data_IF_120074013035
#
_entry.id   IF_120074013035
#
_cell.length_a   1.000
_cell.length_b   1.000
_cell.length_c   1.000
_cell.angle_alpha   90.00
_cell.angle_beta   90.00
_cell.angle_gamma   90.00
#
_symmetry.space_group_name_H-M   'P 1'
#
loop_
_entity.id
_entity.type
_entity.pdbx_description
1 polymer ?
#
# COMPACT_ATOMS: atom_id res chain seq x y z
N UNK A 1 2.72 4.14 0.54
CA UNK A 1 3.52 3.29 1.22
C UNK A 1 5.05 4.29 0.86
N UNK A 2 5.65 4.30 2.21
CA UNK A 2 6.94 5.37 2.10
C UNK A 2 8.17 4.26 2.09
N UNK A 3 9.24 4.14 2.07
CA UNK A 3 10.48 3.86 2.17
C UNK A 3 11.24 4.17 3.35
N UNK A 4 10.76 3.92 4.52
CA UNK A 4 11.05 4.54 6.00
C UNK A 4 11.30 3.34 6.88
N UNK A 5 12.80 3.71 7.35
CA UNK A 5 13.33 2.07 8.33
C UNK A 5 12.40 2.96 10.19
N UNK A 6 12.06 3.66 10.15
CA UNK A 6 11.74 4.76 11.68
C UNK A 6 10.93 3.97 11.88
N UNK A 7 10.61 4.06 13.55
CA UNK A 7 10.16 3.19 14.27
C UNK A 7 8.76 4.31 14.39
N UNK A 8 8.77 5.02 14.40
CA UNK A 8 7.37 6.34 14.14
C UNK A 8 7.41 7.13 13.11
N UNK A 9 6.33 6.89 12.04
CA UNK A 9 5.89 8.17 10.95
C UNK A 9 6.18 9.30 11.66
N UNK A 10 6.92 10.62 11.19
CA UNK A 10 6.78 11.91 11.68
C UNK A 10 5.64 12.48 10.43
N UNK A 11 5.15 13.23 10.69
CA UNK A 11 4.54 14.15 9.88
C UNK A 11 5.25 14.68 8.57
N UNK A 12 6.00 15.19 8.64
CA UNK A 12 7.67 15.41 7.99
C UNK A 12 8.44 14.16 7.07
N UNK A 13 8.24 13.39 7.15
CA UNK A 13 8.70 12.04 7.02
C UNK A 13 9.11 12.09 5.50
N UNK A 14 10.08 12.42 5.31
CA UNK A 14 10.20 12.24 3.33
C UNK A 14 11.00 10.81 3.26
N UNK A 15 10.93 10.45 2.06
CA UNK A 15 11.36 9.12 1.49
C UNK A 15 10.56 8.66 0.17
N UNK A 16 11.63 7.39 -0.35
CA UNK A 16 10.73 7.31 -1.56
C UNK A 16 9.26 6.68 -1.68
N UNK A 17 8.02 7.26 -2.65
CA UNK A 17 7.09 6.46 -2.35
C UNK A 17 6.98 5.62 -3.15
N UNK A 18 6.92 4.23 -2.51
CA UNK A 18 7.69 2.79 -2.95
C UNK A 18 6.59 2.08 -3.43
N UNK A 19 5.13 2.24 -3.11
CA UNK A 19 4.00 1.71 -3.06
C UNK A 19 2.35 2.61 -3.28
N UNK A 20 2.25 2.79 -4.27
CA UNK A 20 1.24 3.99 -4.80
C UNK A 20 0.12 3.53 -5.56
N UNK A 21 -0.97 3.88 -4.16
CA UNK A 21 -2.85 2.97 -4.79
C UNK A 21 -3.41 4.06 -4.94
N UNK A 22 -4.26 4.11 -5.63
CA UNK A 22 -5.38 5.48 -5.88
C UNK A 22 -6.58 3.97 -5.50
N UNK A 23 -7.74 4.39 -4.46
CA UNK A 23 -8.84 3.73 -3.97
C UNK A 23 -9.74 4.36 -4.37
N UNK A 24 -10.78 4.00 -5.01
CA UNK A 24 -11.98 4.24 -5.47
C UNK A 24 -13.04 3.59 -4.46
N UNK A 25 -14.57 4.25 -3.95
CA UNK A 25 -15.22 3.18 -2.77
C UNK A 25 -16.55 4.05 -3.95
N UNK A 26 -17.44 3.49 -4.01
CA UNK A 26 -19.16 3.59 -4.49
C UNK A 26 -19.50 2.92 -3.09
N UNK A 27 -20.04 4.02 -1.80
CA UNK A 27 -20.91 3.50 -0.94
C UNK A 27 -22.29 2.60 -1.51
N UNK A 28 -23.04 3.37 -2.74
CA UNK A 28 -24.58 3.17 -3.37
C UNK A 28 -24.20 1.47 -3.59
N UNK A 29 -23.20 1.20 -4.73
CA UNK A 29 -23.58 0.52 -5.13
C UNK A 29 -21.97 -0.71 -4.57
N UNK A 30 -21.43 -0.24 -3.10
CA UNK A 30 -20.39 -1.36 -2.84
C UNK A 30 -19.21 -1.82 -3.61
N UNK A 31 -18.82 -0.93 -4.83
CA UNK A 31 -17.78 -1.40 -5.67
C UNK A 31 -16.61 -0.54 -5.16
N UNK A 32 -15.86 -1.29 -4.65
CA UNK A 32 -14.07 -0.34 -4.75
C UNK A 32 -13.35 -0.75 -6.14
N UNK A 33 -12.29 -0.16 -6.19
CA UNK A 33 -11.33 0.29 -7.03
C UNK A 33 -9.74 0.50 -6.49
N UNK A 34 -9.05 -0.97 -6.71
CA UNK A 34 -7.34 -0.18 -6.32
C UNK A 34 -6.75 0.04 -7.78
N UNK A 35 -6.37 1.02 -7.76
CA UNK A 35 -5.52 1.09 -8.56
C UNK A 35 -3.87 1.21 -8.51
N UNK A 36 -3.45 0.43 -8.90
CA UNK A 36 -1.63 0.35 -8.38
C UNK A 36 -0.81 1.13 -9.28
N UNK A 37 -0.37 1.89 -9.10
CA UNK A 37 0.52 3.08 -9.86
C UNK A 37 2.65 2.25 -9.66
N UNK A 38 2.79 2.35 -10.53
CA UNK A 38 4.23 2.12 -10.42
C UNK A 38 5.10 3.47 -10.23
N UNK A 39 5.73 2.73 -8.66
CA UNK A 39 6.86 4.21 -8.60
C UNK A 39 7.58 4.96 -9.39
N UNK A 40 7.99 4.05 -10.38
CA UNK A 40 9.11 4.21 -11.67
C UNK A 40 8.31 5.34 -12.95
N UNK A 41 6.71 5.33 -12.75
CA UNK A 41 6.04 6.11 -13.65
C UNK A 41 6.63 7.74 -13.96
N UNK A 42 6.98 7.98 -15.30
CA UNK A 42 7.53 9.23 -15.43
C UNK A 42 6.32 10.55 -16.17
N UNK A 43 6.36 11.16 -15.19
CA UNK A 43 5.07 12.44 -14.87
C UNK A 43 6.16 13.59 -14.78
N UNK A 44 4.96 14.99 -14.72
CA UNK A 44 5.07 15.92 -14.86
C UNK A 44 4.85 15.62 -12.72
N UNK A 45 5.80 16.64 -12.03
CA UNK A 45 5.48 16.16 -10.93
C UNK A 45 5.02 17.95 -10.42
N UNK A 46 3.87 17.74 -9.32
CA UNK A 46 3.07 18.62 -9.37
C UNK A 46 3.78 19.99 -8.22
N UNK A 47 5.06 20.06 -7.51
CA UNK A 47 5.97 20.53 -6.51
C UNK A 47 7.01 21.13 -7.36
N UNK A 48 7.23 20.30 -8.30
CA UNK A 48 8.80 20.79 -8.95
C UNK A 48 8.56 21.93 -9.94
N UNK A 49 9.55 22.57 -9.57
CA UNK A 49 9.72 24.20 -10.80
C UNK A 49 9.58 23.31 -12.76
N UNK A 50 8.22 24.67 -12.94
CA UNK A 50 8.17 24.49 -14.04
C UNK A 50 7.73 23.06 -14.35
N UNK A 51 6.61 22.27 -13.66
CA UNK A 51 6.34 20.52 -13.22
C UNK A 51 7.43 20.04 -14.46
N UNK A 52 8.63 20.03 -13.68
CA UNK A 52 9.58 18.99 -13.99
C UNK A 52 9.09 18.09 -14.18
N UNK A 53 9.26 17.01 -15.21
CA UNK A 53 8.96 15.71 -15.65
C UNK A 53 9.99 14.44 -14.53
N UNK A 54 9.61 13.21 -14.07
CA UNK A 54 10.61 12.72 -13.11
C UNK A 54 9.82 11.72 -12.44
N UNK A 55 10.53 10.54 -12.50
CA UNK A 55 9.53 9.32 -11.18
C UNK A 55 8.52 9.75 -10.27
N UNK A 56 7.69 8.94 -10.33
CA UNK A 56 6.25 9.87 -9.54
C UNK A 56 6.53 9.91 -7.96
N UNK A 57 7.59 8.48 -7.68
CA UNK A 57 8.20 8.26 -6.91
C UNK A 57 8.91 9.45 -5.47
N UNK A 58 9.35 10.08 -6.48
CA UNK A 58 9.82 11.27 -6.20
C UNK A 58 9.08 12.47 -5.77
N UNK A 59 8.09 12.58 -6.13
CA UNK A 59 7.07 13.39 -5.20
C UNK A 59 6.64 13.30 -4.22
N UNK A 60 7.26 12.41 -3.33
CA UNK A 60 7.15 11.93 -1.53
C UNK A 60 8.25 12.94 -1.20
N UNK A 61 9.34 13.18 -2.07
CA UNK A 61 10.18 13.98 -1.53
C UNK A 61 9.83 15.51 -0.96
N UNK A 62 8.71 15.47 -0.88
CA UNK A 62 8.12 17.32 -0.99
C UNK A 62 6.96 17.04 -0.20
N UNK A 63 6.45 15.97 0.16
CA UNK A 63 5.14 15.88 1.19
C UNK A 63 4.02 15.02 0.53
N UNK A 64 3.39 14.63 1.51
CA UNK A 64 1.97 14.17 1.01
C UNK A 64 1.34 15.27 -0.12
N UNK A 65 0.90 16.52 0.25
CA UNK A 65 0.65 17.50 -0.47
C UNK A 65 1.25 17.04 -2.02
N UNK A 66 2.41 17.29 -1.87
CA UNK A 66 3.12 17.01 -3.67
C UNK A 66 2.28 15.70 -4.24
N UNK A 67 2.52 14.65 -3.21
CA UNK A 67 1.98 13.40 -4.23
C UNK A 67 0.56 13.26 -4.28
N UNK A 68 -0.24 13.73 -3.84
CA UNK A 68 -1.67 13.90 -3.91
C UNK A 68 -1.95 14.44 -5.18
N UNK A 69 -1.35 16.08 -5.05
CA UNK A 69 -1.64 16.90 -6.60
C UNK A 69 -0.91 16.00 -7.74
N UNK A 70 0.38 15.37 -7.48
CA UNK A 70 0.43 14.35 -8.84
C UNK A 70 -0.16 13.83 -9.10
N UNK A 71 -0.61 12.60 -8.19
CA UNK A 71 -1.60 11.95 -8.46
C UNK A 71 -2.84 11.96 -9.49
N UNK A 72 -3.32 13.41 -8.81
CA UNK A 72 -4.94 13.78 -9.46
C UNK A 72 -4.49 14.09 -10.67
N UNK A 73 -3.65 14.89 -10.68
CA UNK A 73 -3.07 15.56 -12.43
C UNK A 73 -2.66 14.23 -13.31
N UNK A 74 -2.05 13.08 -12.64
CA UNK A 74 -1.88 12.36 -13.41
C UNK A 74 -3.64 11.42 -14.20
N UNK A 75 -4.51 11.08 -12.97
CA UNK A 75 -5.56 9.95 -13.29
C UNK A 75 -6.76 11.07 -13.40
N UNK A 76 -6.92 12.68 -13.29
CA UNK A 76 -8.05 13.33 -12.86
C UNK A 76 -8.97 13.10 -12.37
N UNK A 77 -8.71 12.73 -11.29
CA UNK A 77 -9.47 12.34 -9.96
C UNK A 77 -8.47 12.91 -9.06
N UNK A 78 -10.37 13.75 -8.37
CA UNK A 78 -9.57 14.61 -6.62
C UNK A 78 -9.73 13.43 -5.40
N UNK A 79 -8.62 13.60 -4.72
CA UNK A 79 -8.44 12.52 -3.74
C UNK A 79 -8.84 13.17 -2.61
N UNK A 80 -9.93 12.99 -1.57
CA UNK A 80 -10.69 13.03 -0.60
C UNK A 80 -9.87 13.05 0.39
N UNK A 81 -9.46 11.91 0.78
CA UNK A 81 -8.35 10.87 1.89
C UNK A 81 -7.07 10.71 1.40
N UNK A 82 -5.89 10.53 2.27
CA UNK A 82 -4.91 9.83 2.19
C UNK A 82 -4.68 8.92 3.11
N UNK A 83 -3.49 7.68 3.17
CA UNK A 83 -3.19 6.95 3.81
C UNK A 83 -1.78 6.95 3.68
N UNK A 84 -0.69 7.51 4.55
CA UNK A 84 1.07 7.09 4.21
C UNK A 84 1.45 6.34 5.92
N UNK A 85 2.01 5.21 4.89
CA UNK A 85 2.36 4.17 6.04
C UNK A 85 3.94 3.50 5.80
N UNK A 86 4.81 3.51 6.87
CA UNK A 86 6.24 3.04 6.51
C UNK A 86 5.87 1.65 6.93
N UNK A 87 7.36 1.17 6.97
CA UNK A 87 7.73 -0.64 6.70
C UNK A 87 7.45 -1.04 8.42
N UNK A 88 7.42 -0.20 9.28
CA UNK A 88 7.09 -0.88 10.88
C UNK A 88 5.86 -0.68 11.05
N UNK A 89 5.28 0.33 10.15
CA UNK A 89 3.19 0.38 9.91
C UNK A 89 3.30 -0.39 9.96
N UNK A 90 3.20 -1.47 8.41
CA UNK A 90 2.91 -2.50 7.59
C UNK A 90 3.36 -3.74 8.56
N UNK A 91 3.88 -3.46 9.15
CA UNK A 91 4.22 -5.04 10.07
C UNK A 91 3.44 -4.72 11.43
N UNK A 92 3.28 -3.92 12.41
CA UNK A 92 2.61 -3.73 13.42
C UNK A 92 1.17 -4.00 13.26
N UNK A 93 0.93 -3.15 11.77
CA UNK A 93 -0.88 -3.35 11.43
C UNK A 93 -1.55 -4.83 11.28
N UNK A 94 0.07 -5.69 10.56
CA UNK A 94 -0.39 -7.00 10.03
C UNK A 94 -0.58 -7.92 12.19
N UNK A 95 0.71 -7.35 12.70
CA UNK A 95 0.37 -8.11 13.84
C UNK A 95 -0.85 -7.43 14.78
N UNK A 96 -1.01 -6.49 14.91
CA UNK A 96 -2.66 -6.42 15.58
C UNK A 96 -3.76 -7.10 15.03
N UNK A 97 -3.86 -7.21 13.62
CA UNK A 97 -4.69 -8.19 12.96
C UNK A 97 -4.57 -9.35 13.63
N UNK A 98 -3.79 -10.08 14.72
CA UNK A 98 -3.15 -11.53 14.30
C UNK A 98 -2.96 -11.89 13.14
N UNK A 99 -1.86 -11.43 11.99
CA UNK A 99 -1.92 -12.22 10.78
C UNK A 99 -2.75 -11.82 10.15
N UNK A 100 -2.33 -11.81 8.43
CA UNK A 100 -3.26 -12.40 7.82
C UNK A 100 -3.50 -12.87 6.62
N UNK A 101 -4.56 -13.76 5.94
CA UNK A 101 -4.09 -14.86 5.21
C UNK A 101 -4.14 -13.99 4.04
N UNK A 102 -3.33 -15.28 2.64
CA UNK A 102 -2.53 -14.89 1.50
C UNK A 102 -2.58 -15.91 0.77
N UNK A 103 -2.54 -15.87 -0.42
CA UNK A 103 -2.18 -16.76 -1.12
C UNK A 103 -1.03 -16.37 -2.21
N UNK A 104 -0.08 -16.56 -1.66
CA UNK A 104 1.45 -16.25 -1.90
C UNK A 104 1.77 -17.16 -3.63
N UNK A 105 1.55 -16.03 -4.48
CA UNK A 105 2.00 -16.54 -6.04
C UNK A 105 2.96 -17.41 -6.47
N UNK A 106 4.34 -17.31 -5.86
CA UNK A 106 5.42 -18.37 -6.28
C UNK A 106 6.27 -18.25 -4.72
N UNK A 107 7.47 -18.80 -4.94
CA UNK A 107 8.31 -18.90 -3.65
C UNK A 107 9.41 -18.06 -3.64
N UNK A 108 9.91 -17.88 -2.82
CA UNK A 108 10.43 -16.58 -2.79
C UNK A 108 11.52 -16.21 -1.61
N UNK A 109 12.58 -15.54 -1.35
CA UNK A 109 12.84 -14.88 -0.22
C UNK A 109 13.39 -13.25 -0.25
N UNK A 110 13.46 -13.07 0.58
CA UNK A 110 13.36 -11.54 0.80
C UNK A 110 13.75 -10.87 2.11
N UNK A 111 14.51 -9.94 2.22
CA UNK A 111 15.30 -9.46 3.54
C UNK A 111 13.91 -8.77 4.44
N UNK A 112 14.45 -9.22 5.80
CA UNK A 112 12.97 -8.61 6.85
C UNK A 112 12.87 -7.04 6.89
N UNK A 113 12.31 -6.38 8.14
CA UNK A 113 12.04 -4.86 7.44
C UNK A 113 13.43 -4.24 8.21
N UNK A 114 14.26 -4.79 8.50
CA UNK A 114 15.85 -4.01 9.23
C UNK A 114 16.73 -4.22 7.63
N UNK A 115 16.32 -5.03 6.73
CA UNK A 115 17.37 -4.76 5.16
C UNK A 115 17.96 -5.60 5.48
N UNK A 116 18.40 -6.88 6.61
CA UNK A 116 19.57 -7.37 6.37
C UNK A 116 19.37 -8.49 5.51
N UNK A 117 20.47 -8.76 5.01
CA UNK A 117 21.02 -9.36 3.36
C UNK A 117 21.34 -10.61 4.17
N UNK A 118 21.88 -10.90 5.91
CA UNK A 118 22.27 -12.09 6.28
C UNK A 118 21.55 -13.47 5.96
N UNK A 119 21.42 -14.54 5.50
CA UNK A 119 21.06 -15.79 5.39
C UNK A 119 19.94 -15.84 6.06
N UNK A 120 20.60 -15.88 7.29
CA UNK A 120 19.85 -16.08 8.65
C UNK A 120 18.39 -15.29 8.90
N UNK A 121 18.64 -14.41 8.33
CA UNK A 121 17.65 -13.04 8.79
C UNK A 121 16.36 -13.08 7.42
N UNK A 122 16.92 -13.82 6.04
CA UNK A 122 16.02 -13.86 5.15
C UNK A 122 14.62 -14.54 5.45
N UNK A 123 13.54 -13.66 4.99
CA UNK A 123 12.38 -14.67 5.43
C UNK A 123 11.31 -15.16 3.75
N UNK A 124 11.57 -16.73 3.85
CA UNK A 124 11.22 -17.04 2.92
C UNK A 124 10.00 -17.45 2.76
N UNK A 125 8.87 -17.65 1.96
CA UNK A 125 7.77 -18.33 1.56
C UNK A 125 7.37 -19.36 0.42
N UNK A 126 6.70 -20.25 0.33
CA UNK A 126 6.24 -21.17 -0.40
C UNK A 126 4.85 -20.39 -0.91
N UNK A 127 5.08 -20.92 -2.37
CA UNK A 127 3.74 -20.74 -2.97
C UNK A 127 2.87 -21.39 -2.22
N UNK A 128 1.41 -20.50 -2.31
CA UNK A 128 0.19 -21.27 -1.61
C UNK A 128 -0.64 -20.22 -0.52
N UNK A 129 -1.38 -20.93 -0.16
CA UNK A 129 -1.94 -20.10 1.11
C UNK A 129 -1.32 -20.22 2.37
N UNK A 130 -1.30 -19.06 2.94
CA UNK A 130 -0.47 -18.61 4.32
C UNK A 130 -0.90 -17.87 5.26
N UNK A 131 -1.25 -17.65 6.64
CA UNK A 131 -1.41 -17.00 7.51
C UNK A 131 0.28 -16.06 7.56
N UNK A 132 -0.12 -14.96 7.03
CA UNK A 132 1.81 -14.19 7.31
C UNK A 132 1.84 -13.57 9.17
N UNK A 133 2.68 -13.34 9.35
CA UNK A 133 2.73 -12.44 10.14
C UNK A 133 3.09 -11.00 9.71
N UNK A 134 3.47 -9.79 10.37
CA UNK A 134 3.73 -8.32 10.02
C UNK A 134 5.30 -8.64 9.17
N UNK A 135 6.32 -9.39 9.40
CA UNK A 135 7.29 -9.50 8.69
C UNK A 135 7.35 -10.19 7.51
N UNK A 136 6.57 -11.15 7.18
CA UNK A 136 6.58 -12.19 6.69
C UNK A 136 5.68 -11.58 5.19
N UNK A 137 4.29 -10.80 5.62
CA UNK A 137 3.75 -9.64 4.70
C UNK A 137 4.44 -8.77 4.01
N UNK A 138 5.47 -7.95 4.84
CA UNK A 138 6.07 -6.83 4.28
C UNK A 138 7.24 -7.40 3.08
N UNK A 139 8.02 -9.08 3.33
CA UNK A 139 8.64 -9.84 2.77
C UNK A 139 7.80 -9.98 1.71
N UNK A 140 6.32 -10.33 1.44
CA UNK A 140 5.72 -10.23 0.09
C UNK A 140 5.49 -8.92 -0.36
N UNK A 141 4.70 -7.77 -0.02
CA UNK A 141 5.39 -6.68 -0.42
C UNK A 141 6.04 -5.94 -1.57
N UNK A 142 7.17 -6.03 -0.52
CA UNK A 142 8.53 -5.71 -1.03
C UNK A 142 8.93 -6.81 -2.21
N UNK A 143 9.15 -7.90 -2.56
CA UNK A 143 9.51 -8.81 -3.11
C UNK A 143 9.39 -8.71 -4.65
N UNK A 144 10.78 -8.37 -5.20
CA UNK A 144 10.47 -7.91 -6.96
C UNK A 144 11.84 -9.18 -7.67
N UNK A 145 12.34 -9.67 -7.12
CA UNK A 145 14.01 -10.13 -7.57
C UNK A 145 13.57 -11.11 -8.57
N UNK A 146 12.33 -12.46 -8.45
CA UNK A 146 12.30 -13.83 -8.78
C UNK A 146 11.30 -13.27 -10.27
N UNK A 147 10.85 -11.95 -10.50
CA UNK A 147 9.85 -11.55 -11.28
C UNK A 147 10.13 -11.17 -12.50
N UNK A 148 9.81 -11.90 -13.65
CA UNK A 148 10.29 -11.34 -14.99
C UNK A 148 9.53 -9.43 -15.42
N UNK A 149 8.54 -9.46 -14.87
CA UNK A 149 7.96 -8.10 -14.96
C UNK A 149 7.80 -6.94 -13.83
N UNK A 150 8.97 -7.49 -13.03
CA UNK A 150 9.51 -6.40 -11.88
C UNK A 150 8.37 -5.35 -11.05
N UNK A 151 8.29 -4.72 -11.14
CA UNK A 151 7.81 -3.31 -10.63
C UNK A 151 5.87 -3.42 -11.00
N UNK A 152 5.43 -4.24 -11.96
CA UNK A 152 4.21 -4.89 -12.12
C UNK A 152 4.12 -6.07 -10.84
N UNK A 153 4.71 -7.11 -10.90
CA UNK A 153 4.22 -7.67 -9.78
C UNK A 153 4.74 -7.41 -8.54
N UNK A 154 5.27 -6.36 -8.18
CA UNK A 154 5.54 -5.94 -6.86
C UNK A 154 4.32 -5.33 -6.53
N UNK A 155 3.07 -4.56 -7.40
CA UNK A 155 2.17 -3.99 -7.25
C UNK A 155 0.91 -4.95 -7.07
N UNK A 156 1.16 -6.15 -7.70
CA UNK A 156 0.31 -7.26 -7.09
C UNK A 156 0.94 -7.62 -5.77
N UNK A 157 1.57 -8.35 -5.65
CA UNK A 157 1.55 -8.85 -4.28
C UNK A 157 1.33 -7.17 -2.86
N UNK A 158 1.34 -6.63 -3.39
CA UNK A 158 1.18 -5.29 -2.76
C UNK A 158 -0.26 -5.12 -2.20
N UNK A 159 -1.45 -5.44 -3.76
CA UNK A 159 -2.27 -5.56 -3.67
C UNK A 159 -2.97 -6.93 -2.73
N UNK A 160 -2.52 -8.15 -2.49
CA UNK A 160 -2.49 -9.19 -1.84
C UNK A 160 -2.13 -8.92 -0.65
N UNK A 161 -1.19 -8.04 -0.14
CA UNK A 161 -1.28 -7.71 1.30
C UNK A 161 -2.57 -6.94 1.69
N UNK A 162 -2.83 -5.76 0.85
CA UNK A 162 -3.69 -4.90 1.22
C UNK A 162 -5.26 -5.78 1.19
N UNK A 163 -5.54 -6.55 0.44
CA UNK A 163 -6.73 -7.81 0.58
C UNK A 163 -6.80 -8.15 1.94
N UNK A 164 -5.41 -9.03 2.16
CA UNK A 164 -5.77 -9.98 2.91
C UNK A 164 -5.83 -9.14 4.71
N UNK A 165 -5.06 -7.46 4.79
CA UNK A 165 -5.43 -6.88 5.67
C UNK A 165 -7.10 -6.41 5.71
N UNK A 166 -7.57 -6.08 4.57
CA UNK A 166 -9.67 -5.70 4.15
C UNK A 166 -9.96 -7.11 4.83
N UNK A 167 -9.61 -8.33 4.12
CA UNK A 167 -10.34 -9.51 5.23
C UNK A 167 -10.23 -9.61 6.31
N UNK A 168 -9.24 -9.12 6.99
CA UNK A 168 -8.80 -9.83 8.52
C UNK A 168 -9.93 -8.66 8.69
N UNK A 169 -9.72 -7.73 8.77
CA UNK A 169 -10.96 -6.13 9.68
C UNK A 169 -11.85 -6.77 9.31
N UNK A 170 -12.72 -7.39 7.89
CA UNK A 170 -14.09 -7.72 8.28
C UNK A 170 -14.29 -8.35 9.39
N UNK A 171 -13.56 -9.55 9.83
CA UNK A 171 -13.80 -10.65 11.19
C UNK A 171 -13.33 -10.04 12.08
N UNK A 172 -13.15 -8.61 12.71
CA UNK A 172 -12.70 -8.24 13.54
C UNK A 172 -14.30 -8.15 14.78
N UNK A 173 -14.40 -8.81 15.67
CA UNK A 173 -15.49 -8.98 16.48
C UNK A 173 -15.42 -8.06 17.95
N UNK A 174 -14.02 -8.17 18.38
CA UNK A 174 -13.73 -8.05 19.60
C UNK A 174 -13.48 -6.60 19.50
N UNK A 175 -13.72 -5.37 20.27
CA UNK A 175 -13.93 -3.85 20.90
C UNK A 175 -12.59 -3.42 21.08
N UNK A 176 -11.89 -4.66 21.93
CA UNK A 176 -10.15 -4.07 22.39
C UNK A 176 -9.48 -4.41 21.19
N UNK A 177 -9.72 -5.10 20.63
CA UNK A 177 -8.55 -5.90 19.51
C UNK A 177 -8.89 -4.38 18.00
N UNK A 178 -9.99 -3.72 18.07
CA UNK A 178 -10.37 -3.08 17.17
C UNK A 178 -9.79 -1.76 17.61
N UNK A 179 -9.64 -1.47 19.29
CA UNK A 179 -9.08 -0.52 19.65
C UNK A 179 -7.65 -0.36 19.68
N UNK A 180 -6.76 -1.63 19.94
CA UNK A 180 -5.48 -1.62 19.67
C UNK A 180 -4.91 -1.54 17.59
N UNK A 181 -6.05 -1.98 16.90
CA UNK A 181 -5.57 -1.57 15.26
C UNK A 181 -5.88 0.02 15.07
N UNK A 182 -6.84 0.83 15.83
CA UNK A 182 -7.15 2.40 15.66
C UNK A 182 -5.85 3.09 16.37
N UNK A 183 -5.32 2.25 17.55
CA UNK A 183 -4.58 2.68 18.11
C UNK A 183 -2.99 2.52 17.42
N UNK A 184 -3.26 1.48 16.74
CA UNK A 184 -1.88 1.52 15.93
C UNK A 184 -2.00 2.23 14.69
N UNK A 185 -3.04 2.18 13.67
CA UNK A 185 -3.04 2.96 13.03
C UNK A 185 -2.48 4.69 13.19
N UNK A 186 -3.30 5.18 14.57
CA UNK A 186 -2.90 6.51 14.68
C UNK A 186 -1.59 6.74 15.05
N UNK A 187 -0.45 5.84 15.62
CA UNK A 187 0.78 5.64 15.50
C UNK A 187 1.49 5.44 14.40
N UNK A 188 1.54 4.63 13.65
CA UNK A 188 2.55 4.56 12.47
C UNK A 188 1.54 4.71 11.28
N UNK A 189 0.96 5.70 10.89
CA UNK A 189 0.42 5.74 9.53
C UNK A 189 -0.11 7.75 9.73
N UNK A 190 0.61 8.24 8.48
CA UNK A 190 -0.04 9.24 8.41
C UNK A 190 -1.48 9.42 7.40
N UNK A 191 -2.76 10.54 8.32
CA UNK A 191 -3.34 10.51 6.96
C UNK A 191 -4.60 11.78 7.35
N UNK A 192 -5.77 12.25 6.99
CA UNK A 192 -6.39 13.11 6.68
C UNK A 192 -7.90 12.62 7.63
N UNK A 193 -7.43 11.22 7.26
CA UNK A 193 -9.16 10.52 8.24
C UNK A 193 -9.03 11.40 9.73
N UNK A 194 -10.38 11.42 10.16
CA UNK A 194 -10.77 11.44 11.69
C UNK A 194 -10.65 10.18 12.21
N UNK A 195 -10.44 10.14 13.49
CA UNK A 195 -10.91 8.90 14.21
C UNK A 195 -12.38 8.45 14.20
N UNK A 196 -13.58 9.87 14.13
CA UNK A 196 -14.90 9.56 13.93
C UNK A 196 -15.08 9.13 12.18
N UNK A 197 -14.19 9.51 11.32
CA UNK A 197 -14.47 9.18 9.68
C UNK A 197 -14.01 7.42 10.00
N UNK A 198 -12.80 7.56 10.47
CA UNK A 198 -12.46 5.67 10.60
C UNK A 198 -13.65 5.17 11.24
N UNK A 199 -14.09 4.99 12.66
CA UNK A 199 -15.06 4.09 12.89
C UNK A 199 -16.22 4.36 12.11
N UNK A 200 -16.61 5.28 11.38
CA UNK A 200 -17.78 5.47 10.66
C UNK A 200 -17.28 4.28 9.38
N UNK A 201 -16.80 4.34 8.44
CA UNK A 201 -16.22 3.31 7.80
C UNK A 201 -16.55 1.96 8.04
N UNK A 202 -15.94 2.05 9.27
CA UNK A 202 -15.79 0.46 10.23
C UNK A 202 -17.25 0.12 10.37
N UNK A 203 -18.34 0.68 10.89
CA UNK A 203 -19.37 0.97 11.08
C UNK A 203 -20.60 0.31 9.98
N UNK A 204 -19.90 1.21 8.74
CA UNK A 204 -20.29 0.46 7.44
C UNK A 204 -20.27 -0.66 6.53
N UNK A 205 -19.17 -0.76 7.04
CA UNK A 205 -18.38 -2.05 6.81
C UNK A 205 -19.12 -3.21 7.14
N UNK A 206 -19.25 -3.07 8.94
CA UNK A 206 -19.66 -4.23 9.64
C UNK A 206 -21.24 -4.19 9.20
N UNK A 207 -21.95 -3.32 9.31
CA UNK A 207 -23.09 -3.62 8.85
C UNK A 207 -23.57 -4.36 7.56
N UNK A 208 -23.05 -3.73 6.14
CA UNK A 208 -22.67 -4.50 5.33
C UNK A 208 -22.58 -6.02 4.89
N UNK A 209 -21.93 -6.00 5.82
CA UNK A 209 -20.99 -7.75 6.06
C UNK A 209 -22.19 -8.35 7.21
N UNK A 210 -23.00 -7.73 8.31
CA UNK A 210 -23.89 -8.61 8.93
C UNK A 210 -25.49 -8.37 8.29
N UNK A 211 -25.72 -8.01 7.30
CA UNK A 211 -26.57 -7.65 6.46
C UNK A 211 -26.79 -8.91 5.32
N UNK A 212 -25.65 -9.75 4.98
CA UNK A 212 -25.60 -10.16 3.48
C UNK A 212 -25.28 -11.65 3.87
N UNK A 213 -26.47 -12.54 3.49
CA UNK A 213 -26.07 -13.74 3.58
C UNK A 213 -24.74 -14.05 2.64
N UNK A 214 -24.26 -13.28 1.91
CA UNK A 214 -23.72 -13.97 0.71
C UNK A 214 -22.38 -13.29 0.81
N UNK A 215 -20.64 -14.08 1.24
CA UNK A 215 -19.64 -13.35 1.56
C UNK A 215 -19.00 -12.17 0.67
N UNK A 216 -19.78 -12.09 -0.55
CA UNK A 216 -19.30 -10.79 -1.61
C UNK A 216 -20.45 -9.47 -1.49
N UNK A 217 -19.99 -9.10 -0.74
CA UNK A 217 -20.69 -7.54 -0.36
C UNK A 217 -19.96 -6.59 -1.47
N UNK A 218 -18.95 -6.84 -1.02
CA UNK A 218 -17.92 -5.51 -1.40
C UNK A 218 -16.53 -6.10 -3.29
N UNK A 219 -17.60 -5.88 -4.19
CA UNK A 219 -17.33 -5.92 -5.08
C UNK A 219 -15.48 -4.73 -5.60
N UNK A 220 -13.90 -5.95 -5.17
CA UNK A 220 -13.05 -5.12 -5.28
C UNK A 220 -12.32 -5.38 -6.55
N UNK A 221 -11.93 -4.22 -7.14
CA UNK A 221 -11.46 -4.74 -9.07
C UNK A 221 -9.90 -4.26 -8.83
N UNK A 222 -9.41 -4.54 -9.06
CA UNK A 222 -7.77 -4.62 -9.15
C UNK A 222 -7.17 -4.36 -10.81
N UNK A 223 -6.61 -3.15 -10.87
CA UNK A 223 -6.53 -2.20 -11.61
C UNK A 223 -4.32 -2.41 -11.66
N UNK A 224 -4.15 -2.08 -12.72
CA UNK A 224 -2.43 -1.57 -12.98
C UNK A 224 -2.22 -0.79 -13.86
N UNK A 225 -1.79 0.31 -13.40
CA UNK A 225 -1.24 1.31 -15.00
C UNK A 225 -0.31 0.14 -15.75
N UNK A 226 -0.26 0.61 -16.85
CA UNK A 226 0.93 -0.09 -17.83
C UNK A 226 1.59 1.18 -18.87
N UNK A 227 2.59 0.34 -18.71
CA UNK A 227 3.46 2.15 -20.10
C UNK A 227 4.80 1.30 -20.55
N UNK A 228 5.19 1.61 -21.69
CA UNK A 228 6.63 1.26 -22.16
C UNK A 228 7.55 1.41 -20.90
N UNK A 229 8.57 0.61 -20.84
CA UNK A 229 9.67 1.13 -20.01
C UNK A 229 10.67 2.31 -21.18
N UNK A 230 11.63 2.74 -20.50
CA UNK A 230 12.33 3.33 -21.00
C UNK A 230 13.32 4.09 -20.61
N UNK A 231 15.07 4.12 -21.16
CA UNK A 231 16.19 4.91 -20.18
C UNK A 231 16.41 6.03 -20.83
N UNK A 232 16.24 6.64 -19.23
CA UNK A 232 16.47 8.10 -19.49
C UNK A 232 17.92 8.11 -18.70
N UNK A 233 18.59 9.14 -19.89
CA UNK A 233 20.25 8.57 -19.20
C UNK A 233 20.87 10.10 -18.78
N UNK A 234 19.56 11.48 -18.83
CA UNK A 234 19.83 12.84 -18.39
C UNK A 234 19.20 12.54 -16.93
N UNK A 235 20.17 13.42 -15.89
CA UNK A 235 20.10 14.01 -14.65
C UNK A 235 20.37 12.42 -14.10
N UNK A 236 20.62 11.63 -14.60
CA UNK A 236 20.78 9.91 -13.87
C UNK A 236 19.45 9.56 -13.25
N UNK A 237 18.34 9.79 -13.84
CA UNK A 237 17.06 9.37 -13.45
C UNK A 237 16.77 7.71 -14.24
N UNK A 238 17.47 7.62 -15.16
CA UNK A 238 17.40 5.69 -15.18
C UNK A 238 15.99 5.43 -15.74
N UNK A 239 15.85 4.15 -15.83
CA UNK A 239 14.59 3.54 -16.25
C UNK A 239 13.53 4.04 -15.49
N UNK A 240 12.33 4.33 -16.51
CA UNK A 240 10.97 5.08 -16.68
C UNK A 240 10.06 4.10 -17.09
N UNK A 241 9.19 4.49 -16.61
CA UNK A 241 7.25 3.89 -17.17
C UNK A 241 6.80 5.29 -17.57
N UNK A 242 6.67 5.05 -19.27
CA UNK A 242 5.92 5.90 -19.61
C UNK A 242 4.46 5.32 -20.16
#
# INVERSE_FOLDING_TARGET
>A
GIDSTANTLSKNATGNGDALMLVTFNPKTLNATIFSIPRDTYVPIACFENQKENKITHAAWNGENCMIKTIENLTDINIDYYVKINFQGVVKLVEALNGITVDVPLDFCESNSKRSTKTNNLICLKKGKHTLNGEEALALARHRKTLTTGDLQRGINQQLVVQGILNKLKNVKSANQMLTILDTISKNMDTNFTTKQILSFYDIAKQLFMTSSNNNLINIQQLYLQGASQMIYDEGIGLVLY
#
